data_IF_067360196849
#
_entry.id   IF_067360196849
#
_cell.length_a   1.000
_cell.length_b   1.000
_cell.length_c   1.000
_cell.angle_alpha   90.00
_cell.angle_beta   90.00
_cell.angle_gamma   90.00
#
_symmetry.space_group_name_H-M   'P 1'
#
loop_
_entity.id
_entity.type
_entity.pdbx_description
1 polymer ?
#
# COMPACT_ATOMS: atom_id res chain seq x y z
N UNK A 1 15.38 -11.92 5.65
CA UNK A 1 16.33 -12.58 5.57
C UNK A 1 16.25 -13.38 6.89
N UNK A 2 16.30 -12.22 8.49
CA UNK A 2 15.67 -12.73 9.71
C UNK A 2 14.11 -13.67 9.99
N UNK A 3 13.20 -13.85 8.81
CA UNK A 3 12.36 -14.63 9.42
C UNK A 3 12.78 -16.13 8.46
N UNK A 4 13.49 -16.02 7.37
CA UNK A 4 14.28 -17.39 7.01
C UNK A 4 15.26 -17.80 8.21
N UNK A 5 15.94 -16.83 8.80
CA UNK A 5 16.15 -17.71 10.46
C UNK A 5 16.37 -18.38 11.08
N UNK A 6 14.81 -17.92 11.10
CA UNK A 6 13.83 -18.21 12.67
C UNK A 6 13.26 -19.49 11.94
N UNK A 7 12.92 -19.85 10.65
CA UNK A 7 11.95 -20.96 9.92
C UNK A 7 12.73 -22.02 9.81
N UNK A 8 14.03 -21.92 9.41
CA UNK A 8 15.43 -22.85 9.37
C UNK A 8 15.39 -23.57 10.59
N UNK A 9 15.87 -22.50 11.69
CA UNK A 9 16.21 -23.02 12.58
C UNK A 9 15.23 -23.79 13.28
N UNK A 10 14.57 -23.73 13.46
CA UNK A 10 12.86 -24.35 14.11
C UNK A 10 13.10 -25.50 13.08
N UNK A 11 13.13 -25.70 11.67
CA UNK A 11 12.83 -26.75 10.88
C UNK A 11 14.03 -27.54 11.62
N UNK A 12 15.34 -27.33 11.85
CA UNK A 12 16.51 -28.12 12.13
C UNK A 12 16.46 -28.54 13.29
N UNK A 13 15.68 -27.88 14.15
CA UNK A 13 15.56 -27.97 16.02
C UNK A 13 14.49 -29.20 15.73
N UNK A 14 13.45 -28.94 14.72
CA UNK A 14 12.65 -29.88 14.86
C UNK A 14 13.28 -31.70 14.18
N UNK A 15 13.84 -31.79 13.63
CA UNK A 15 14.31 -33.22 12.64
C UNK A 15 15.32 -33.33 13.86
N UNK A 16 16.24 -32.88 14.62
CA UNK A 16 16.93 -33.48 15.75
C UNK A 16 15.97 -33.62 17.12
N UNK A 17 14.93 -33.74 17.39
CA UNK A 17 14.15 -34.31 18.38
C UNK A 17 13.71 -35.23 17.85
N UNK A 18 14.02 -35.50 16.90
CA UNK A 18 13.10 -36.92 16.62
C UNK A 18 12.23 -36.80 15.03
N UNK A 19 12.12 -35.86 14.57
CA UNK A 19 10.89 -35.32 13.39
C UNK A 19 11.48 -35.74 12.36
N UNK A 20 10.64 -35.23 11.41
CA UNK A 20 11.41 -35.43 9.91
C UNK A 20 12.05 -34.05 9.44
N UNK A 21 13.00 -33.81 8.67
CA UNK A 21 13.30 -33.05 7.84
C UNK A 21 12.49 -32.11 6.86
N UNK A 22 11.80 -31.21 7.24
CA UNK A 22 11.05 -31.14 6.54
C UNK A 22 10.81 -30.49 4.79
N UNK A 23 10.62 -31.40 4.06
CA UNK A 23 10.99 -30.68 2.93
C UNK A 23 10.85 -29.45 2.09
N UNK A 24 9.96 -29.07 2.64
CA UNK A 24 9.26 -27.04 2.44
C UNK A 24 8.82 -26.90 3.49
N UNK A 25 8.84 -25.29 3.06
CA UNK A 25 9.04 -24.25 4.12
C UNK A 25 8.19 -23.07 3.41
N UNK A 26 6.84 -22.52 4.11
CA UNK A 26 6.85 -21.20 3.37
C UNK A 26 6.72 -20.43 4.46
N UNK A 27 7.31 -19.00 3.40
CA UNK A 27 8.06 -17.67 4.30
C UNK A 27 6.85 -16.92 4.20
N UNK A 28 5.72 -16.65 4.15
CA UNK A 28 4.42 -16.52 4.41
C UNK A 28 4.63 -15.10 2.73
N UNK A 29 4.25 -14.45 3.44
CA UNK A 29 3.67 -12.65 2.61
C UNK A 29 4.48 -11.68 3.16
N UNK A 30 3.26 -10.42 3.28
CA UNK A 30 4.04 -9.14 3.37
C UNK A 30 4.94 -8.29 2.65
N UNK A 31 4.82 -8.51 1.68
CA UNK A 31 5.55 -7.34 0.55
C UNK A 31 5.61 -6.23 0.19
N UNK A 32 5.97 -5.35 0.70
CA UNK A 32 5.78 -4.23 0.07
C UNK A 32 5.36 -3.46 -1.27
N UNK A 33 4.74 -2.87 -1.31
CA UNK A 33 4.60 -1.98 -2.48
C UNK A 33 4.15 -0.09 -2.43
N UNK A 34 4.53 0.65 -3.61
CA UNK A 34 4.74 2.38 -3.19
C UNK A 34 2.96 2.32 -3.36
N UNK A 35 2.75 3.25 -2.67
CA UNK A 35 1.13 4.01 -2.13
C UNK A 35 1.30 5.22 -3.21
N UNK A 36 2.31 6.28 -2.67
CA UNK A 36 2.79 6.82 -3.46
C UNK A 36 4.10 7.22 -3.87
N UNK A 37 3.91 8.52 -4.65
CA UNK A 37 5.44 9.09 -5.23
C UNK A 37 6.87 9.11 -4.15
N UNK A 38 6.49 9.65 -3.06
CA UNK A 38 7.62 9.38 -1.93
C UNK A 38 7.98 8.11 -1.45
N UNK A 39 6.93 7.20 -1.53
CA UNK A 39 7.85 5.66 -0.91
C UNK A 39 8.89 5.27 -1.65
N UNK A 40 9.09 4.34 -0.87
CA UNK A 40 10.59 3.82 -1.53
C UNK A 40 10.04 2.43 -2.68
N UNK A 41 10.35 2.60 -4.14
CA UNK A 41 10.52 1.69 -5.13
C UNK A 41 10.60 0.44 -4.44
N UNK A 42 9.17 -0.46 -4.50
CA UNK A 42 9.19 -1.89 -4.05
C UNK A 42 10.14 -2.68 -5.05
N UNK A 43 10.90 -3.55 -4.06
CA UNK A 43 11.59 -4.67 -4.71
C UNK A 43 10.85 -5.42 -5.65
N UNK A 44 11.16 -5.73 -6.78
CA UNK A 44 10.80 -6.96 -7.99
C UNK A 44 11.26 -8.10 -7.61
N UNK A 45 10.27 -9.10 -7.69
CA UNK A 45 9.57 -10.29 -7.49
C UNK A 45 11.47 -11.22 -7.82
N UNK A 46 12.26 -10.63 -8.80
CA UNK A 46 13.44 -11.48 -8.76
C UNK A 46 14.77 -10.95 -7.92
N UNK A 47 14.12 -9.78 -7.02
CA UNK A 47 15.39 -9.17 -6.13
C UNK A 47 14.69 -9.96 -5.08
N UNK A 48 13.75 -10.01 -4.95
CA UNK A 48 12.97 -10.81 -3.42
C UNK A 48 13.42 -11.81 -3.59
N UNK A 49 13.01 -12.80 -4.91
CA UNK A 49 13.76 -14.57 -4.76
C UNK A 49 14.97 -15.10 -4.79
N UNK A 50 15.74 -13.48 -5.17
CA UNK A 50 17.40 -13.87 -5.25
C UNK A 50 17.85 -14.12 -3.73
N UNK A 51 17.22 -12.63 -2.98
CA UNK A 51 17.32 -12.66 -1.76
C UNK A 51 16.96 -13.58 -0.43
N UNK A 52 15.81 -14.06 -0.87
CA UNK A 52 15.57 -15.04 -0.05
C UNK A 52 16.43 -16.73 -0.72
N UNK A 53 16.36 -17.45 -1.48
CA UNK A 53 17.06 -18.13 -2.11
C UNK A 53 18.73 -17.99 -1.63
N UNK A 54 19.17 -16.57 -1.32
CA UNK A 54 20.62 -16.42 -0.63
C UNK A 54 20.88 -16.95 1.07
N UNK A 55 19.43 -16.15 1.21
CA UNK A 55 19.65 -16.30 2.29
C UNK A 55 19.22 -17.75 2.77
N UNK A 56 18.12 -18.39 2.49
CA UNK A 56 18.51 -20.10 2.25
C UNK A 56 19.80 -20.89 2.60
N UNK A 57 19.79 -20.80 1.02
CA UNK A 57 21.72 -21.53 1.40
C UNK A 57 22.75 -21.02 2.44
N UNK A 58 23.04 -19.86 2.67
CA UNK A 58 23.51 -19.24 3.39
C UNK A 58 22.93 -20.20 5.05
N UNK A 59 21.99 -19.91 5.29
CA UNK A 59 21.20 -20.70 6.43
C UNK A 59 21.58 -21.99 6.76
N UNK A 60 21.24 -22.91 5.95
CA UNK A 60 21.58 -24.49 5.22
C UNK A 60 22.87 -24.73 5.64
N UNK A 61 23.85 -23.76 5.00
CA UNK A 61 24.79 -24.35 4.83
C UNK A 61 25.74 -23.96 6.53
N UNK A 62 25.12 -23.19 7.27
CA UNK A 62 25.10 -22.97 8.62
C UNK A 62 24.92 -24.13 9.40
N UNK A 63 23.79 -24.78 9.29
CA UNK A 63 23.65 -25.79 9.86
C UNK A 63 23.50 -27.25 9.63
N UNK A 64 23.99 -27.57 8.10
CA UNK A 64 24.76 -28.70 7.85
C UNK A 64 23.42 -29.32 7.14
N UNK A 65 22.26 -28.76 6.86
CA UNK A 65 20.79 -29.20 6.17
C UNK A 65 20.95 -28.54 4.86
N UNK A 66 20.01 -30.18 4.35
CA UNK A 66 19.97 -29.18 2.63
C UNK A 66 18.97 -28.65 2.81
N UNK A 67 18.57 -27.46 1.45
CA UNK A 67 18.05 -26.49 1.76
C UNK A 67 16.53 -27.22 1.15
N UNK A 68 15.43 -26.40 1.79
CA UNK A 68 14.13 -26.94 1.12
C UNK A 68 13.57 -26.53 0.34
N UNK A 69 12.63 -26.84 -0.29
CA UNK A 69 11.72 -26.08 -0.84
C UNK A 69 11.01 -24.77 -0.44
N UNK A 70 10.54 -23.81 -1.42
CA UNK A 70 10.37 -22.54 -0.33
C UNK A 70 9.12 -22.04 -1.16
N UNK A 71 8.27 -22.10 -0.48
CA UNK A 71 6.95 -21.33 -0.62
C UNK A 71 6.62 -20.15 -0.23
N UNK A 72 6.23 -18.85 -0.98
CA UNK A 72 5.76 -17.68 -0.78
C UNK A 72 4.12 -17.13 -0.86
N UNK A 73 3.81 -16.14 -0.18
CA UNK A 73 2.31 -16.26 -0.23
C UNK A 73 2.23 -14.11 -0.90
N UNK A 74 2.39 -13.75 -1.51
CA UNK A 74 2.64 -12.25 -2.41
C UNK A 74 1.66 -11.90 -2.63
N UNK A 75 0.23 -12.20 -1.45
CA UNK A 75 -1.14 -11.33 -2.06
C UNK A 75 -1.13 -9.24 -2.08
N UNK A 76 -0.54 -8.59 -1.16
CA UNK A 76 -0.56 -7.70 -1.66
C UNK A 76 0.53 -7.03 -2.52
N UNK A 77 1.66 -7.68 -2.79
CA UNK A 77 2.26 -6.83 -4.15
C UNK A 77 1.15 -7.43 -5.41
N UNK A 78 0.85 -8.35 -5.18
CA UNK A 78 0.32 -8.37 -6.65
C UNK A 78 -1.32 -8.05 -7.02
N UNK A 79 -1.95 -7.78 -6.02
CA UNK A 79 -3.34 -7.61 -5.47
C UNK A 79 -3.46 -6.08 -5.86
N UNK A 80 -2.47 -5.35 -4.66
CA UNK A 80 -3.06 -3.84 -4.59
C UNK A 80 -1.99 -3.05 -5.84
N UNK A 81 -1.46 -3.24 -6.40
CA UNK A 81 -1.41 -2.10 -7.86
C UNK A 81 -2.35 -2.14 -8.93
N UNK A 82 -3.25 -3.75 -8.68
CA UNK A 82 -3.96 -4.27 -9.57
C UNK A 82 -5.64 -3.42 -10.16
N UNK A 83 -5.65 -2.44 -8.99
CA UNK A 83 -6.93 -2.17 -8.62
C UNK A 83 -6.62 -0.63 -8.64
N UNK A 84 -7.76 0.65 -9.04
CA UNK A 84 -8.04 2.09 -8.90
C UNK A 84 -9.43 1.84 -8.36
N UNK A 85 -9.63 2.51 -6.80
CA UNK A 85 -10.92 3.38 -6.66
C UNK A 85 -11.39 4.80 -6.84
N UNK A 86 -12.46 4.89 -7.70
CA UNK A 86 -12.79 6.29 -8.81
C UNK A 86 -14.15 6.74 -7.26
N UNK A 87 -13.87 8.19 -7.74
CA UNK A 87 -14.30 9.00 -6.67
C UNK A 87 -14.93 10.05 -7.55
N UNK A 88 -15.95 10.72 -7.39
CA UNK A 88 -16.69 11.81 -7.69
C UNK A 88 -16.62 12.89 -6.98
N UNK A 89 -15.89 14.23 -7.34
CA UNK A 89 -15.88 15.44 -6.04
C UNK A 89 -16.96 15.93 -5.90
N UNK A 90 -17.54 15.74 -4.95
CA UNK A 90 -19.03 16.65 -4.68
C UNK A 90 -18.93 17.95 -3.93
N UNK A 91 -17.61 18.13 -3.31
CA UNK A 91 -17.53 19.89 -3.01
C UNK A 91 -16.36 20.18 -2.55
N UNK A 92 -15.90 21.60 -2.34
CA UNK A 92 -14.77 22.37 -2.78
C UNK A 92 -14.51 23.17 -1.33
N UNK A 93 -13.53 23.18 -0.65
CA UNK A 93 -13.20 24.26 0.51
C UNK A 93 -12.19 24.57 0.25
N UNK A 94 -11.91 25.97 0.22
CA UNK A 94 -10.86 26.70 0.29
C UNK A 94 -10.24 26.80 2.22
N UNK A 95 -9.18 26.75 2.73
CA UNK A 95 -9.29 26.47 4.19
C UNK A 95 -7.76 27.65 4.45
N UNK A 96 -7.88 28.66 4.98
CA UNK A 96 -6.22 29.49 5.37
C UNK A 96 -5.78 28.72 6.32
N UNK A 97 -4.52 28.48 6.54
CA UNK A 97 -4.30 28.03 7.58
C UNK A 97 -3.37 28.37 8.45
N UNK A 98 -3.37 29.99 8.36
CA UNK A 98 -2.66 30.97 8.77
C UNK A 98 -1.19 31.19 7.98
N UNK A 99 0.11 32.23 8.11
CA UNK A 99 1.21 32.67 7.42
C UNK A 99 1.02 32.35 5.67
N UNK A 100 -0.22 32.72 5.32
CA UNK A 100 -0.09 33.03 4.18
C UNK A 100 -0.84 31.58 2.99
N UNK A 101 -0.54 30.77 4.04
CA UNK A 101 -0.67 28.98 3.47
C UNK A 101 -2.21 28.08 3.69
N UNK A 102 -2.55 28.08 2.61
CA UNK A 102 -4.04 27.34 2.18
C UNK A 102 -4.10 26.49 1.67
N UNK A 103 -4.94 25.42 2.27
CA UNK A 103 -5.67 23.99 1.65
C UNK A 103 -6.60 24.01 1.10
N UNK A 104 -7.04 23.18 0.24
CA UNK A 104 -7.64 23.00 -0.06
C UNK A 104 -8.49 21.48 -0.13
N UNK A 105 -9.91 21.30 1.01
CA UNK A 105 -10.89 20.53 1.31
C UNK A 105 -11.47 19.93 -0.28
N UNK A 106 -11.07 18.51 -0.68
CA UNK A 106 -12.00 18.23 -1.82
C UNK A 106 -12.90 16.99 -1.24
N UNK A 107 -14.21 17.42 -1.38
CA UNK A 107 -15.39 16.38 -0.56
C UNK A 107 -15.51 15.11 -1.92
N UNK A 108 -15.63 13.92 -1.28
CA UNK A 108 -15.91 12.81 -2.60
C UNK A 108 -17.40 11.88 -1.64
N UNK A 109 -17.37 11.54 -3.00
CA UNK A 109 -18.96 10.72 -2.77
C UNK A 109 -18.59 9.52 -2.06
N UNK A 110 -17.50 8.99 -1.70
CA UNK A 110 -17.36 7.78 -0.89
C UNK A 110 -16.59 8.27 0.61
N UNK A 111 -15.81 7.51 0.99
CA UNK A 111 -14.83 7.86 2.19
C UNK A 111 -14.18 6.68 2.77
N UNK A 112 -14.73 6.45 3.99
CA UNK A 112 -13.39 5.32 4.84
C UNK A 112 -13.97 4.28 5.10
N UNK A 113 -15.34 4.63 4.39
CA UNK A 113 -16.42 3.11 4.20
C UNK A 113 -15.77 1.91 3.22
N UNK A 114 -15.24 2.88 2.39
CA UNK A 114 -14.76 2.07 0.82
C UNK A 114 -13.05 1.95 1.68
N UNK A 115 -12.40 2.67 1.76
CA UNK A 115 -11.21 2.47 2.28
C UNK A 115 -10.63 2.99 3.76
N UNK A 116 -10.95 2.02 4.87
CA UNK A 116 -10.16 2.14 6.24
C UNK A 116 -9.13 2.54 6.62
N UNK A 117 -7.92 2.40 5.39
CA UNK A 117 -6.58 2.15 5.79
C UNK A 117 -6.16 3.27 6.30
N UNK A 118 -6.36 4.55 5.88
CA UNK A 118 -5.91 5.73 6.37
C UNK A 118 -6.35 5.66 7.33
N UNK A 119 -7.78 5.74 8.08
CA UNK A 119 -8.11 6.25 9.54
C UNK A 119 -7.44 4.71 10.48
N UNK A 120 -7.11 3.51 9.98
CA UNK A 120 -7.17 2.43 10.75
C UNK A 120 -5.42 2.40 11.04
N UNK A 121 -5.13 2.37 10.09
CA UNK A 121 -3.33 1.99 9.72
C UNK A 121 -2.68 3.71 9.73
N UNK A 122 -3.06 4.59 9.90
CA UNK A 122 -2.29 5.91 9.06
C UNK A 122 -1.94 5.03 7.45
N UNK A 123 -2.26 4.53 6.61
CA UNK A 123 -1.68 4.00 5.68
C UNK A 123 -2.40 6.00 4.70
N UNK A 124 -1.24 6.23 4.13
CA UNK A 124 -0.86 7.22 3.20
C UNK A 124 -1.35 6.81 1.62
N UNK A 125 -2.31 7.44 0.94
CA UNK A 125 -2.23 7.02 -0.63
C UNK A 125 -2.54 8.37 -1.30
N UNK A 126 -2.84 8.53 -2.76
CA UNK A 126 -2.47 9.39 -3.54
C UNK A 126 -3.78 9.68 -4.48
N UNK A 127 -3.61 10.84 -4.92
CA UNK A 127 -5.30 11.36 -5.48
C UNK A 127 -4.57 11.83 -6.95
N UNK A 128 -5.16 11.29 -8.42
CA UNK A 128 -4.88 12.11 -9.79
C UNK A 128 -5.84 12.59 -9.98
N UNK A 129 -6.84 13.13 -10.54
CA UNK A 129 -7.73 13.83 -11.37
C UNK A 129 -7.63 12.92 -12.87
N UNK A 130 -9.08 12.15 -12.69
CA UNK A 130 -9.12 11.00 -13.89
C UNK A 130 -10.07 11.25 -15.54
N UNK A 131 -10.90 12.33 -14.49
CA UNK A 131 -12.36 12.40 -15.49
C UNK A 131 -11.82 13.20 -17.14
N UNK A 132 -10.82 14.24 -16.98
CA UNK A 132 -10.36 15.04 -18.26
C UNK A 132 -8.51 15.60 -17.82
N UNK A 133 -8.46 16.30 -18.92
CA UNK A 133 -7.27 17.29 -19.09
C UNK A 133 -7.21 18.03 -17.94
N UNK A 134 -6.48 18.42 -17.61
CA UNK A 134 -6.37 20.28 -16.43
C UNK A 134 -6.01 20.60 -17.56
N UNK A 135 -6.04 21.90 -17.07
CA UNK A 135 -5.46 23.22 -17.93
C UNK A 135 -4.23 23.63 -17.35
N UNK A 136 -3.55 23.12 -18.40
CA UNK A 136 -1.67 23.53 -18.00
C UNK A 136 -1.55 25.01 -17.18
N UNK A 137 -2.52 26.03 -17.37
CA UNK A 137 -2.38 27.11 -16.78
C UNK A 137 -2.69 27.38 -15.16
N UNK A 138 -3.71 26.49 -14.94
CA UNK A 138 -3.83 26.37 -13.38
C UNK A 138 -3.27 25.70 -12.47
N UNK A 139 -2.20 25.14 -12.86
CA UNK A 139 -0.90 25.01 -11.74
C UNK A 139 -1.27 24.04 -10.50
N UNK A 140 -0.81 23.68 -9.50
CA UNK A 140 -1.12 23.03 -8.50
C UNK A 140 -1.08 23.22 -7.23
N UNK A 141 -2.32 22.74 -6.53
CA UNK A 141 -2.74 23.47 -5.76
C UNK A 141 -2.52 22.00 -4.13
N UNK A 142 -2.30 22.38 -3.02
CA UNK A 142 -2.11 21.11 -1.71
C UNK A 142 -3.63 21.35 -1.41
N UNK A 143 -3.76 19.73 -1.89
CA UNK A 143 -5.17 19.11 -1.45
C UNK A 143 -5.52 18.42 -0.56
N UNK A 144 -6.13 18.04 0.70
CA UNK A 144 -6.42 16.88 1.38
C UNK A 144 -8.00 16.19 0.74
N UNK A 145 -8.00 15.13 0.33
CA UNK A 145 -9.70 14.33 -0.02
C UNK A 145 -10.33 13.73 1.21
N UNK A 146 -11.76 14.50 1.40
CA UNK A 146 -11.88 14.01 2.54
C UNK A 146 -13.48 13.48 2.13
N UNK A 147 -13.70 12.33 2.75
CA UNK A 147 -15.16 11.83 2.67
C UNK A 147 -16.23 12.10 2.56
N UNK A 148 -17.15 11.46 2.96
CA UNK A 148 -18.39 11.94 3.38
C UNK A 148 -19.27 11.17 4.52
N UNK A 149 -18.71 10.72 5.39
CA UNK A 149 -19.03 10.65 6.83
C UNK A 149 -18.78 11.83 8.03
N UNK A 150 -20.23 11.67 8.79
CA UNK A 150 -19.68 12.64 9.64
C UNK A 150 -18.53 12.52 11.27
N UNK A 151 -17.19 12.23 10.68
CA UNK A 151 -16.46 11.68 11.48
C UNK A 151 -15.33 11.88 10.70
N UNK A 152 -14.13 12.96 11.69
CA UNK A 152 -13.29 13.97 11.59
C UNK A 152 -11.76 13.27 10.82
N UNK A 153 -11.88 11.70 11.27
CA UNK A 153 -10.99 10.66 10.96
C UNK A 153 -11.46 10.31 9.39
N UNK A 154 -12.39 10.65 8.73
CA UNK A 154 -12.51 10.45 7.51
C UNK A 154 -11.84 11.20 6.24
N UNK A 155 -10.58 10.88 6.21
CA UNK A 155 -9.71 11.64 5.04
C UNK A 155 -9.12 10.27 4.36
N UNK A 156 -9.23 9.99 3.05
CA UNK A 156 -8.82 9.57 1.73
C UNK A 156 -7.17 9.24 1.49
N UNK A 157 -7.09 10.69 1.32
CA UNK A 157 -5.85 11.17 0.91
C UNK A 157 -5.68 12.78 1.55
N UNK A 158 -4.40 12.58 2.60
CA UNK A 158 -4.21 13.67 3.80
C UNK A 158 -3.67 14.97 2.97
N UNK A 159 -2.81 14.75 1.81
CA UNK A 159 -1.98 15.77 1.65
C UNK A 159 -1.56 15.63 0.18
N UNK A 160 -2.17 15.88 -1.06
CA UNK A 160 -1.74 15.66 -2.59
C UNK A 160 -1.57 16.79 -3.49
N UNK A 161 -0.96 17.26 -4.15
CA UNK A 161 -1.08 18.30 -5.14
C UNK A 161 -1.66 18.13 -6.31
N UNK A 162 -2.90 18.71 -6.68
CA UNK A 162 -4.04 18.49 -7.74
C UNK A 162 -4.21 19.68 -8.69
N UNK A 163 -4.46 19.75 -9.34
CA UNK A 163 -4.66 20.60 -10.71
C UNK A 163 -5.69 21.49 -9.77
N UNK A 164 -5.11 23.23 -9.71
CA UNK A 164 -5.94 24.13 -9.98
C UNK A 164 -7.49 24.26 -10.17
N UNK A 165 -7.43 23.63 -11.13
CA UNK A 165 -9.05 24.21 -11.90
C UNK A 165 -9.77 23.13 -11.10
N UNK A 166 -9.29 22.13 -10.90
CA UNK A 166 -10.48 20.64 -10.34
C UNK A 166 -11.59 21.14 -9.46
N UNK A 167 -12.89 21.22 -9.91
CA UNK A 167 -14.02 21.46 -9.87
C UNK A 167 -15.08 20.20 -9.70
N UNK A 168 -16.63 20.48 -8.54
CA UNK A 168 -17.12 19.43 -8.80
C UNK A 168 -17.61 18.92 -9.53
N UNK A 169 -17.58 17.50 -9.50
CA UNK A 169 -18.24 16.92 -10.45
C UNK A 169 -17.18 15.71 -11.53
N UNK A 170 -15.60 16.89 -11.05
CA UNK A 170 -14.63 15.84 -11.41
C UNK A 170 -14.18 14.20 -11.00
N UNK A 171 -13.94 13.61 -11.54
CA UNK A 171 -13.66 12.31 -11.14
C UNK A 171 -11.81 11.63 -10.67
N UNK A 172 -11.79 11.55 -9.73
CA UNK A 172 -10.80 11.70 -8.72
C UNK A 172 -10.30 9.97 -8.83
N UNK A 173 -8.83 9.30 -9.26
CA UNK A 173 -8.46 7.76 -8.85
C UNK A 173 -7.64 7.88 -7.89
N UNK A 174 -7.80 6.96 -6.99
CA UNK A 174 -6.79 6.51 -5.58
C UNK A 174 -6.38 5.46 -6.20
N UNK A 175 -4.87 5.40 -6.72
CA UNK A 175 -4.20 3.97 -7.19
C UNK A 175 -3.63 2.96 -6.22
N UNK A 176 -3.68 1.70 -6.01
CA UNK A 176 -3.07 0.72 -5.09
C UNK A 176 -4.11 0.66 -4.23
N UNK A 177 -5.57 0.38 -4.59
CA UNK A 177 -6.48 -0.10 -3.68
C UNK A 177 -6.46 -1.32 -3.72
N UNK A 178 -6.05 -2.51 -4.72
CA UNK A 178 -6.34 -3.79 -5.05
C UNK A 178 -6.10 -5.05 -3.63
N UNK A 179 -5.43 -4.05 -2.87
CA UNK A 179 -5.83 -4.66 -1.88
C UNK A 179 -5.99 -4.34 -0.48
N UNK A 180 -6.75 -5.40 0.35
CA UNK A 180 -7.95 -4.90 1.53
C UNK A 180 -9.15 -3.61 1.30
N UNK A 181 -8.89 -2.93 -0.03
CA UNK A 181 -9.99 -2.22 0.02
C UNK A 181 -11.30 -2.60 -0.08
N UNK A 182 -11.69 -3.14 -0.59
CA UNK A 182 -13.03 -4.50 -1.02
C UNK A 182 -13.10 -4.96 -0.04
N UNK A 183 -12.11 -6.02 0.34
CA UNK A 183 -12.43 -6.83 1.70
C UNK A 183 -12.44 -6.13 3.37
N UNK A 184 -12.71 -5.23 2.69
CA UNK A 184 -12.33 -4.17 4.43
C UNK A 184 -13.56 -3.27 4.38
N UNK A 185 -14.37 -3.02 2.82
CA UNK A 185 -15.59 -2.01 2.97
C UNK A 185 -16.22 -2.31 3.72
N UNK A 186 -17.39 -1.78 4.05
CA UNK A 186 -18.28 -1.80 4.80
C UNK A 186 -19.63 -1.22 4.42
#
# INVERSE_FOLDING_TARGET
>A
RKAVEVVLRLRHEVAAEGGCLCPEIDLGGGYGIAYTGADPVAPTAAEVARALAEAVRATCAELGDEPPRVSVEPGRCVAGPSQVTLYTVTGLKRVELGEGTCRLYVSIDGGMSDNIRPALYGAAYTALLASRRPDPAAGLVRCRVVGKHCESGDVVVRDVDLPGDIAVGDVLAVPATGAYGRSMAS
#
